data_IF_523541011289
#
_entry.id   IF_523541011289
#
_cell.length_a   1.000
_cell.length_b   1.000
_cell.length_c   1.000
_cell.angle_alpha   90.00
_cell.angle_beta   90.00
_cell.angle_gamma   90.00
#
_symmetry.space_group_name_H-M   'P 1'
#
loop_
_entity.id
_entity.type
_entity.pdbx_description
1 polymer ?
#
# COMPACT_ATOMS: atom_id res chain seq x y z
N UNK A 1 47.21 -18.53 -49.21
CA UNK A 1 46.45 -18.99 -47.83
C UNK A 1 46.22 -18.60 -47.00
N UNK A 2 45.28 -17.45 -47.12
CA UNK A 2 45.39 -16.21 -45.67
C UNK A 2 44.90 -17.06 -44.65
N UNK A 3 45.51 -17.38 -43.66
CA UNK A 3 45.03 -17.43 -42.32
C UNK A 3 44.29 -16.15 -41.54
N UNK A 4 43.44 -15.90 -41.25
CA UNK A 4 42.80 -14.86 -40.36
C UNK A 4 42.62 -15.77 -39.03
N UNK A 5 43.85 -15.04 -38.25
CA UNK A 5 43.54 -15.54 -36.51
C UNK A 5 42.04 -14.56 -36.06
N UNK A 6 40.79 -14.91 -35.93
CA UNK A 6 40.11 -14.23 -35.50
C UNK A 6 39.91 -14.52 -33.64
N UNK A 7 40.46 -13.36 -33.30
CA UNK A 7 40.44 -13.06 -31.74
C UNK A 7 39.31 -13.38 -31.26
N UNK A 8 38.77 -14.39 -30.50
CA UNK A 8 37.88 -14.35 -29.39
C UNK A 8 37.86 -12.77 -28.30
N UNK A 9 36.81 -11.65 -28.87
CA UNK A 9 36.72 -11.02 -28.13
C UNK A 9 35.59 -11.48 -26.67
N UNK A 10 36.48 -11.83 -25.78
CA UNK A 10 35.98 -11.80 -24.47
C UNK A 10 34.81 -11.10 -24.08
N UNK A 11 33.56 -11.18 -24.28
CA UNK A 11 32.68 -10.48 -23.42
C UNK A 11 32.60 -9.98 -22.52
N UNK A 12 32.78 -9.14 -21.68
CA UNK A 12 32.75 -9.04 -20.95
C UNK A 12 31.22 -9.54 -20.00
N UNK A 13 31.45 -10.30 -19.23
CA UNK A 13 29.68 -10.57 -18.40
C UNK A 13 29.55 -9.15 -18.25
N UNK A 14 28.38 -8.28 -18.44
CA UNK A 14 27.67 -7.26 -17.50
C UNK A 14 27.15 -7.86 -16.69
N UNK A 15 27.74 -7.73 -15.47
CA UNK A 15 26.94 -8.31 -14.42
C UNK A 15 25.78 -7.68 -14.28
N UNK A 16 24.73 -7.97 -14.86
CA UNK A 16 22.89 -7.31 -14.83
C UNK A 16 22.75 -7.17 -13.15
N UNK A 17 22.78 -5.83 -13.07
CA UNK A 17 22.38 -5.17 -11.75
C UNK A 17 21.32 -5.49 -11.79
N UNK A 18 20.80 -5.76 -10.18
CA UNK A 18 19.32 -5.56 -9.43
C UNK A 18 19.45 -4.66 -8.54
N UNK A 19 18.01 -4.63 -8.21
CA UNK A 19 18.16 -3.27 -7.52
C UNK A 19 16.35 -3.20 -6.66
N UNK A 20 16.34 -3.40 -5.56
CA UNK A 20 15.11 -3.64 -4.66
C UNK A 20 14.92 -2.23 -4.30
N UNK A 21 13.51 -2.02 -3.92
CA UNK A 21 12.84 -0.75 -3.06
C UNK A 21 12.13 -1.28 -2.28
N UNK A 22 12.04 -0.94 -1.27
CA UNK A 22 11.14 -1.50 0.27
C UNK A 22 10.63 0.05 0.54
N UNK A 23 9.54 -0.26 0.82
CA UNK A 23 8.72 0.77 1.27
C UNK A 23 8.85 0.59 3.23
N UNK A 24 9.36 0.91 3.84
CA UNK A 24 9.53 0.69 5.40
C UNK A 24 7.85 0.33 5.95
N UNK A 25 7.03 1.40 5.50
CA UNK A 25 6.00 0.80 6.40
C UNK A 25 4.76 -0.77 5.97
N UNK A 26 5.80 -1.23 5.64
CA UNK A 26 5.68 -2.66 5.48
C UNK A 26 6.04 -3.58 6.59
N UNK A 27 5.44 -4.25 7.44
CA UNK A 27 5.91 -5.26 8.71
C UNK A 27 7.04 -5.96 8.16
N UNK A 28 7.83 -6.04 8.77
CA UNK A 28 9.47 -6.61 8.91
C UNK A 28 9.86 -6.07 7.81
N UNK A 29 10.00 -4.87 7.58
CA UNK A 29 10.90 -4.52 6.44
C UNK A 29 12.14 -4.50 5.97
N UNK A 30 12.74 -4.53 7.50
CA UNK A 30 13.78 -4.98 7.52
C UNK A 30 14.16 -6.50 7.62
N UNK A 31 13.56 -7.26 8.22
CA UNK A 31 13.52 -8.83 7.68
C UNK A 31 13.85 -9.31 6.11
N UNK A 32 12.44 -8.30 5.78
CA UNK A 32 12.76 -8.96 4.06
C UNK A 32 14.23 -8.38 3.54
N UNK A 33 14.51 -6.99 3.66
CA UNK A 33 15.69 -6.66 3.19
C UNK A 33 16.75 -7.70 3.54
N UNK A 34 16.95 -7.96 4.73
CA UNK A 34 17.84 -8.58 5.15
C UNK A 34 18.13 -10.06 4.49
N UNK A 35 17.22 -10.72 4.20
CA UNK A 35 16.99 -11.37 3.07
C UNK A 35 17.04 -11.81 2.00
N UNK A 36 17.19 -10.60 1.61
CA UNK A 36 17.69 -10.54 -0.04
C UNK A 36 19.20 -10.52 -0.38
N UNK A 37 19.67 -11.52 -2.10
CA UNK A 37 20.68 -12.08 -1.79
C UNK A 37 21.93 -10.82 -1.98
N UNK A 38 22.92 -11.02 -1.70
CA UNK A 38 23.78 -10.04 -1.44
C UNK A 38 24.12 -8.63 -2.27
N UNK A 39 23.84 -9.41 -3.56
CA UNK A 39 24.25 -8.75 -4.95
C UNK A 39 22.85 -8.13 -5.76
N UNK A 40 21.77 -8.25 -5.09
CA UNK A 40 20.80 -6.84 -4.78
C UNK A 40 21.04 -5.92 -3.91
N UNK A 41 21.25 -4.46 -4.97
CA UNK A 41 21.88 -3.05 -4.02
C UNK A 41 19.82 -2.64 -3.26
N UNK A 42 20.12 -2.35 -1.69
CA UNK A 42 18.62 -2.39 -1.51
C UNK A 42 18.54 -1.22 -1.09
N UNK A 43 16.95 -0.13 -1.32
CA UNK A 43 16.96 0.83 -0.72
C UNK A 43 15.50 1.29 -0.27
N UNK A 44 15.83 1.33 1.18
CA UNK A 44 14.53 1.91 1.58
C UNK A 44 14.32 3.32 1.40
N UNK A 45 12.97 3.53 1.44
CA UNK A 45 12.11 4.47 0.93
C UNK A 45 11.47 5.55 1.70
N UNK A 46 12.25 6.41 2.05
CA UNK A 46 11.71 7.81 3.00
C UNK A 46 10.22 7.76 2.93
N UNK A 47 9.30 7.54 3.83
CA UNK A 47 7.89 7.40 3.96
C UNK A 47 7.14 8.78 3.55
N UNK A 48 7.76 9.29 3.91
CA UNK A 48 7.47 11.22 4.06
C UNK A 48 7.88 12.00 2.47
N UNK A 49 8.39 11.29 1.59
CA UNK A 49 8.67 11.97 0.17
C UNK A 49 7.94 10.85 -0.76
N UNK A 50 8.17 11.51 -2.16
CA UNK A 50 7.63 10.60 -3.48
C UNK A 50 8.36 9.85 -3.55
N UNK A 51 8.03 8.22 -3.34
CA UNK A 51 8.71 7.56 -3.89
C UNK A 51 9.14 7.01 -5.43
N UNK A 52 8.16 7.73 -6.34
CA UNK A 52 7.97 7.97 -7.75
C UNK A 52 9.84 8.73 -7.81
N UNK A 53 10.00 9.78 -7.28
CA UNK A 53 11.25 10.47 -7.17
C UNK A 53 12.40 9.87 -6.63
N UNK A 54 12.26 9.13 -5.17
CA UNK A 54 13.52 8.68 -4.78
C UNK A 54 13.53 7.46 -5.84
N UNK A 55 12.88 6.58 -6.38
CA UNK A 55 13.53 5.26 -7.57
C UNK A 55 14.19 6.13 -8.80
N UNK A 56 13.37 7.06 -9.21
CA UNK A 56 13.85 7.82 -9.91
C UNK A 56 15.27 8.26 -9.94
N UNK A 57 15.58 8.96 -8.89
CA UNK A 57 17.11 9.42 -7.96
C UNK A 57 17.83 8.49 -8.20
N UNK A 58 17.36 7.36 -7.48
CA UNK A 58 18.23 6.20 -7.19
C UNK A 58 19.08 5.61 -8.73
N UNK A 59 18.31 5.16 -9.38
CA UNK A 59 18.06 4.28 -11.04
C UNK A 59 19.16 5.06 -11.42
N UNK A 60 19.54 6.80 -11.31
CA UNK A 60 20.55 7.43 -12.46
C UNK A 60 21.95 6.65 -12.29
N UNK A 61 22.29 6.52 -13.34
CA UNK A 61 24.02 6.38 -13.40
C UNK A 61 24.14 4.65 -13.48
N UNK A 62 22.79 3.89 -13.47
CA UNK A 62 23.79 2.30 -13.99
C UNK A 62 22.58 1.72 -14.92
N UNK A 63 22.49 0.52 -15.11
CA UNK A 63 22.20 -0.50 -15.79
C UNK A 63 21.57 -1.39 -15.08
N UNK A 64 20.46 -1.48 -14.92
CA UNK A 64 19.38 -2.95 -14.18
C UNK A 64 18.88 -3.73 -14.57
N UNK A 65 18.97 -4.92 -14.34
CA UNK A 65 17.97 -5.99 -15.46
C UNK A 65 17.30 -6.46 -14.63
N UNK A 66 16.62 -6.22 -12.88
CA UNK A 66 15.65 -5.91 -12.25
C UNK A 66 15.36 -5.06 -11.21
N UNK A 67 14.09 -4.76 -11.19
CA UNK A 67 14.14 -3.96 -10.50
C UNK A 67 12.96 -4.77 -9.49
N UNK A 68 13.07 -4.94 -8.05
CA UNK A 68 12.46 -5.22 -6.93
C UNK A 68 11.66 -4.01 -6.38
N UNK A 69 9.76 -4.30 -6.50
CA UNK A 69 9.63 -3.02 -5.46
C UNK A 69 8.94 -3.38 -4.24
N UNK A 70 8.82 -3.78 -3.40
CA UNK A 70 8.18 -4.11 -2.14
C UNK A 70 7.77 -3.09 -1.33
N UNK A 71 6.16 -3.36 -1.71
CA UNK A 71 5.29 -1.86 -0.68
C UNK A 71 3.94 -2.89 -0.28
N UNK A 72 3.04 -2.03 0.22
CA UNK A 72 1.55 -1.89 0.38
C UNK A 72 0.86 -1.97 -1.27
N UNK A 73 0.42 -2.46 -1.29
CA UNK A 73 -0.40 -2.75 -2.65
C UNK A 73 -2.34 -2.80 -2.79
N UNK A 74 -2.72 -2.35 -3.79
CA UNK A 74 -4.26 -2.86 -4.39
C UNK A 74 -4.90 -2.84 -5.35
N UNK A 75 -5.87 -3.12 -5.59
CA UNK A 75 -6.69 -3.45 -6.99
C UNK A 75 -5.89 -2.26 -7.20
N UNK A 76 -5.38 -2.38 -8.69
CA UNK A 76 -4.79 -1.71 -9.40
C UNK A 76 -4.09 -0.42 -9.14
N UNK A 77 -3.02 -0.44 -7.71
CA UNK A 77 -2.66 0.57 -7.51
C UNK A 77 -1.28 -0.49 -6.54
N UNK A 78 -0.13 0.69 -6.31
CA UNK A 78 1.16 0.32 -5.11
C UNK A 78 0.82 1.96 -3.98
N UNK A 79 1.75 1.57 -3.32
CA UNK A 79 1.86 2.53 -2.54
C UNK A 79 3.33 3.17 -2.52
N UNK A 80 4.16 4.02 -2.92
CA UNK A 80 5.61 4.05 -2.69
C UNK A 80 5.89 5.51 -2.06
N UNK A 81 6.38 5.16 -0.55
CA UNK A 81 6.37 6.34 0.26
C UNK A 81 5.46 7.56 0.74
N UNK A 82 4.86 8.64 0.15
CA UNK A 82 3.65 9.44 -0.38
C UNK A 82 3.12 9.36 -1.54
N UNK A 83 3.53 8.68 -2.56
CA UNK A 83 3.13 8.17 -3.61
C UNK A 83 2.07 7.48 -4.25
N UNK A 84 0.98 7.66 -4.54
CA UNK A 84 0.15 6.14 -5.19
C UNK A 84 0.03 6.16 -6.14
N UNK A 85 1.11 4.73 -7.28
CA UNK A 85 1.35 4.74 -8.51
C UNK A 85 -0.14 3.92 -8.79
N UNK A 86 -0.72 4.60 -9.44
CA UNK A 86 -1.74 3.37 -10.68
C UNK A 86 -2.25 3.84 -11.94
N UNK A 87 -2.95 3.69 -12.74
CA UNK A 87 -3.43 3.76 -14.04
C UNK A 87 -3.16 5.51 -14.45
N UNK A 88 -4.29 6.11 -13.18
CA UNK A 88 -4.26 7.37 -13.29
C UNK A 88 -3.10 8.63 -13.01
N UNK A 89 -2.64 8.25 -12.01
CA UNK A 89 -1.16 8.79 -11.35
C UNK A 89 -0.53 8.54 -12.51
N UNK A 90 0.40 7.61 -12.98
CA UNK A 90 1.01 6.80 -13.93
C UNK A 90 1.00 7.66 -15.62
N UNK A 91 -0.15 8.00 -15.55
CA UNK A 91 -0.26 9.39 -16.70
C UNK A 91 -0.38 10.41 -16.30
N UNK A 92 -0.80 10.98 -15.16
CA UNK A 92 -1.26 12.85 -15.11
C UNK A 92 -0.35 12.66 -14.24
N UNK A 93 0.86 11.82 -13.60
CA UNK A 93 1.88 13.00 -12.90
C UNK A 93 3.14 11.99 -12.84
N UNK A 94 3.18 10.90 -13.43
CA UNK A 94 4.51 10.03 -12.93
C UNK A 94 4.79 9.66 -14.27
N UNK A 95 4.17 9.42 -15.80
CA UNK A 95 4.60 9.82 -17.32
C UNK A 95 6.23 9.86 -17.49
N UNK A 96 6.28 10.93 -17.22
CA UNK A 96 7.80 11.21 -17.86
C UNK A 96 9.01 11.13 -16.68
N UNK A 97 8.95 10.20 -15.31
CA UNK A 97 9.69 10.16 -14.37
C UNK A 97 9.88 7.97 -14.72
N UNK A 98 8.75 7.89 -14.97
CA UNK A 98 8.92 6.60 -15.24
C UNK A 98 9.39 5.93 -16.85
N UNK A 99 9.16 7.37 -17.98
CA UNK A 99 10.10 7.18 -19.17
C UNK A 99 11.43 7.33 -19.03
N UNK A 100 12.03 7.76 -17.34
CA UNK A 100 13.42 7.91 -17.48
C UNK A 100 13.38 6.61 -16.96
N UNK A 101 12.70 5.33 -16.26
CA UNK A 101 13.76 4.73 -16.15
C UNK A 101 13.94 3.92 -17.01
N UNK A 102 13.52 3.67 -18.36
CA UNK A 102 13.57 3.17 -19.70
C UNK A 102 15.41 2.90 -19.85
N UNK A 103 16.02 4.40 -19.23
CA UNK A 103 17.54 5.11 -19.88
C UNK A 103 18.47 4.21 -18.86
N UNK A 104 18.25 3.61 -17.73
CA UNK A 104 18.24 2.58 -16.44
C UNK A 104 18.37 1.26 -16.92
N UNK A 105 17.65 0.24 -17.73
CA UNK A 105 17.14 -0.46 -17.75
C UNK A 105 18.02 -1.30 -18.49
N UNK A 106 18.05 -2.33 -18.83
CA UNK A 106 18.58 -3.45 -20.06
C UNK A 106 17.67 -3.83 -20.92
N UNK A 107 17.72 -4.29 -21.91
CA UNK A 107 16.59 -4.81 -22.96
C UNK A 107 15.43 -5.54 -22.59
N UNK A 108 16.07 -6.56 -21.87
CA UNK A 108 15.22 -7.52 -20.89
C UNK A 108 15.33 -7.61 -19.77
N UNK A 109 15.12 -6.50 -19.15
CA UNK A 109 14.81 -5.71 -17.67
C UNK A 109 13.13 -6.64 -17.28
N UNK A 110 13.07 -6.67 -15.70
CA UNK A 110 12.33 -7.01 -15.96
C UNK A 110 11.82 -5.99 -14.19
N UNK A 111 10.59 -5.87 -13.75
CA UNK A 111 9.99 -4.81 -12.80
C UNK A 111 8.85 -5.67 -11.91
N UNK A 112 9.16 -5.73 -10.64
CA UNK A 112 8.68 -7.36 -9.93
C UNK A 112 7.97 -6.19 -8.97
N UNK A 113 6.83 -6.03 -8.67
CA UNK A 113 5.90 -5.39 -8.01
C UNK A 113 5.14 -6.50 -7.19
N UNK A 114 5.71 -6.43 -5.38
CA UNK A 114 5.42 -7.30 -4.76
C UNK A 114 4.34 -6.41 -3.41
N UNK A 115 2.91 -6.62 -3.84
CA UNK A 115 1.92 -6.05 -3.00
C UNK A 115 0.71 -6.58 -3.37
N UNK A 116 -0.16 -6.53 -2.26
CA UNK A 116 -1.82 -7.06 -2.21
C UNK A 116 -2.37 -6.68 -3.59
N UNK A 117 -2.95 -7.34 -4.76
CA UNK A 117 -3.70 -6.90 -5.66
C UNK A 117 -3.75 -6.33 -6.82
N UNK A 118 -2.20 -6.02 -6.72
CA UNK A 118 -1.68 -4.84 -7.49
C UNK A 118 -2.19 -4.72 -8.97
N UNK A 119 -2.11 -6.28 -9.44
CA UNK A 119 -2.84 -6.60 -11.14
C UNK A 119 -3.80 -7.06 -10.66
N UNK A 120 -4.59 -6.83 -9.70
CA UNK A 120 -6.53 -7.38 -9.85
C UNK A 120 -7.04 -6.96 -10.98
N UNK A 121 -6.84 -5.68 -11.41
CA UNK A 121 -6.75 -5.01 -12.82
C UNK A 121 -5.98 -4.97 -13.52
N UNK A 122 -5.75 -5.31 -14.36
CA UNK A 122 -3.93 -5.97 -15.84
C UNK A 122 -3.71 -4.11 -16.09
N UNK A 123 -4.60 -3.39 -16.05
CA UNK A 123 -4.58 -1.61 -16.90
C UNK A 123 -3.51 -1.05 -16.39
N UNK A 124 -2.98 -1.03 -15.57
CA UNK A 124 -2.17 -0.15 -14.64
C UNK A 124 -0.52 -0.99 -15.03
N UNK A 125 -0.66 -2.39 -15.07
CA UNK A 125 0.46 -2.72 -15.09
C UNK A 125 0.72 -3.21 -16.50
N UNK A 126 0.19 -3.20 -18.02
CA UNK A 126 0.32 -2.97 -19.09
C UNK A 126 0.45 -1.58 -19.46
N UNK A 127 -0.05 -0.62 -18.61
CA UNK A 127 -0.08 1.25 -19.27
C UNK A 127 1.90 1.43 -18.33
N UNK A 128 1.68 0.68 -17.55
CA UNK A 128 3.38 0.64 -16.83
C UNK A 128 4.30 0.04 -17.81
N UNK A 129 4.44 -0.92 -18.44
CA UNK A 129 5.05 -1.97 -19.00
C UNK A 129 5.61 -1.53 -20.43
N UNK A 130 4.47 -0.48 -20.74
CA UNK A 130 4.68 0.37 -22.08
C UNK A 130 5.37 1.63 -21.77
N UNK A 131 5.58 2.14 -20.51
CA UNK A 131 5.99 3.12 -20.34
C UNK A 131 7.70 2.96 -20.02
N UNK A 132 7.82 2.38 -18.98
CA UNK A 132 9.24 1.69 -18.83
C UNK A 132 9.91 0.87 -20.17
N UNK A 133 9.08 0.49 -21.15
CA UNK A 133 9.60 -0.57 -21.73
C UNK A 133 10.11 -2.25 -21.45
N UNK A 134 9.98 -1.97 -20.31
CA UNK A 134 10.26 -3.34 -19.18
C UNK A 134 9.42 -4.43 -19.10
N UNK A 135 9.99 -5.50 -18.81
CA UNK A 135 8.67 -6.68 -18.94
C UNK A 135 8.20 -6.79 -17.07
N UNK A 136 7.17 -6.76 -16.74
CA UNK A 136 6.43 -6.66 -15.58
C UNK A 136 5.44 -7.37 -14.78
N UNK A 137 5.82 -7.91 -13.77
CA UNK A 137 5.60 -8.95 -12.91
C UNK A 137 4.77 -8.43 -11.53
N UNK A 138 3.37 -8.60 -11.13
CA UNK A 138 3.07 -8.22 -10.16
C UNK A 138 2.07 -9.52 -9.65
N UNK A 139 1.78 -9.10 -8.07
CA UNK A 139 0.52 -10.34 -7.70
C UNK A 139 -0.70 -9.48 -8.04
N UNK A 140 -1.68 -10.51 -8.32
CA UNK A 140 -3.33 -10.20 -8.50
C UNK A 140 -3.94 -10.59 -6.94
N UNK A 141 -3.34 -10.70 -5.96
CA UNK A 141 -4.05 -11.60 -4.97
C UNK A 141 -3.22 -10.92 -3.88
N UNK A 142 -3.35 -11.47 -2.32
CA UNK A 142 -2.74 -10.93 -1.35
C UNK A 142 -1.51 -11.17 -1.48
N UNK A 143 -0.40 -10.71 -1.27
CA UNK A 143 0.87 -10.94 -1.22
C UNK A 143 1.35 -11.03 0.01
N UNK A 144 2.18 -11.95 1.01
CA UNK A 144 2.55 -12.33 2.28
C UNK A 144 2.45 -13.64 2.92
N UNK A 145 2.00 -13.53 3.64
CA UNK A 145 1.75 -14.71 4.89
C UNK A 145 0.50 -15.78 4.58
N UNK A 146 1.39 -16.60 4.09
CA UNK A 146 0.30 -18.16 4.18
C UNK A 146 -1.04 -18.08 5.07
N UNK A 147 -0.73 -18.12 6.12
CA UNK A 147 -1.57 -17.66 7.09
C UNK A 147 -2.71 -16.77 7.36
N UNK A 148 -2.59 -15.98 6.51
CA UNK A 148 -3.54 -14.78 6.07
C UNK A 148 -3.86 -15.13 4.34
N UNK A 149 -3.76 -16.01 4.02
CA UNK A 149 -4.57 -16.56 2.64
C UNK A 149 -3.37 -15.52 1.73
N UNK A 150 -2.26 -15.23 1.56
CA UNK A 150 -1.81 -14.48 0.85
C UNK A 150 -0.38 -15.48 0.60
N UNK A 151 0.42 -15.17 -0.50
CA UNK A 151 1.99 -15.70 -1.47
C UNK A 151 2.54 -14.68 -1.37
N UNK A 152 3.45 -15.28 -1.92
CA UNK A 152 5.02 -14.07 -3.05
C UNK A 152 4.34 -14.58 -3.99
N UNK A 153 3.86 -15.28 -4.70
CA UNK A 153 3.90 -15.25 -6.19
C UNK A 153 3.33 -13.85 -6.97
N UNK A 154 3.99 -13.84 -8.09
CA UNK A 154 3.28 -12.69 -8.98
C UNK A 154 2.65 -13.50 -10.20
N UNK A 155 1.45 -13.55 -10.16
CA UNK A 155 0.46 -14.31 -11.14
C UNK A 155 0.56 -13.70 -12.24
N UNK A 156 0.64 -12.33 -12.26
CA UNK A 156 0.05 -11.76 -13.84
C UNK A 156 1.33 -11.40 -14.04
N UNK A 157 1.46 -11.05 -15.21
CA UNK A 157 2.84 -10.64 -16.58
C UNK A 157 2.59 -10.23 -17.42
N UNK A 158 3.11 -9.49 -17.68
CA UNK A 158 3.21 -8.12 -19.02
C UNK A 158 4.85 -8.50 -19.59
N UNK A 159 4.57 -9.26 -20.69
CA UNK A 159 5.71 -9.65 -21.07
C UNK A 159 6.44 -11.26 -20.42
N UNK A 160 7.84 -11.32 -20.90
CA UNK A 160 8.45 -12.58 -20.42
C UNK A 160 9.31 -12.25 -19.08
N UNK A 161 9.11 -13.25 -18.26
CA UNK A 161 9.80 -12.90 -16.93
C UNK A 161 10.81 -14.01 -16.43
N UNK A 162 12.14 -13.69 -16.39
CA UNK A 162 13.03 -14.23 -16.18
C UNK A 162 14.07 -14.30 -14.89
N UNK A 163 13.02 -12.97 -14.09
CA UNK A 163 13.72 -12.86 -12.29
C UNK A 163 13.18 -13.59 -11.79
N UNK A 164 13.64 -14.38 -10.60
CA UNK A 164 12.90 -15.29 -9.65
C UNK A 164 12.60 -13.79 -8.11
N UNK A 165 11.40 -14.37 -7.62
CA UNK A 165 11.65 -13.45 -6.34
C UNK A 165 12.55 -13.78 -5.47
N UNK A 166 13.34 -12.71 -4.84
CA UNK A 166 14.25 -12.69 -3.88
C UNK A 166 14.67 -12.71 -2.77
N UNK A 167 13.26 -12.86 -2.76
CA UNK A 167 12.62 -13.24 -0.56
C UNK A 167 13.17 -14.63 -0.18
N UNK A 168 14.17 -14.30 0.36
CA UNK A 168 14.22 -15.79 0.99
C UNK A 168 13.25 -16.65 1.53
N UNK A 169 13.03 -17.76 1.49
CA UNK A 169 12.23 -19.11 1.39
C UNK A 169 11.69 -19.02 2.94
N UNK A 170 12.59 -18.90 4.42
CA UNK A 170 12.18 -18.84 5.10
C UNK A 170 11.63 -17.57 5.58
N UNK A 171 12.19 -16.72 4.61
CA UNK A 171 11.76 -15.41 5.76
C UNK A 171 10.02 -15.51 4.88
N UNK A 172 9.69 -15.63 3.54
CA UNK A 172 8.77 -16.01 3.07
C UNK A 172 7.44 -16.57 3.63
N UNK A 173 7.86 -18.07 4.43
CA UNK A 173 7.02 -18.76 5.48
C UNK A 173 6.98 -18.23 6.64
N UNK A 174 8.14 -17.40 7.11
CA UNK A 174 7.38 -16.99 8.55
C UNK A 174 7.00 -15.07 8.52
N UNK A 175 7.20 -14.71 7.35
CA UNK A 175 6.37 -13.20 7.53
C UNK A 175 5.08 -13.49 7.70
N UNK A 176 4.54 -12.79 8.55
CA UNK A 176 3.43 -13.06 9.37
C UNK A 176 2.14 -11.43 9.06
N UNK A 177 2.69 -10.97 8.00
CA UNK A 177 1.47 -9.83 7.91
C UNK A 177 1.33 -10.20 6.30
N UNK A 178 0.48 -9.29 5.57
CA UNK A 178 0.34 -9.14 4.26
C UNK A 178 0.48 -7.73 3.77
N UNK A 179 1.00 -7.39 2.55
CA UNK A 179 1.28 -5.91 1.71
C UNK A 179 0.11 -5.43 1.50
N UNK A 180 -0.80 -5.16 2.18
CA UNK A 180 -2.35 -4.40 1.98
C UNK A 180 -2.04 -3.27 1.95
N UNK A 181 -2.86 -2.46 1.54
CA UNK A 181 -3.19 -1.21 2.00
C UNK A 181 -5.63 -1.33 1.94
N UNK A 182 -5.74 -0.46 2.94
CA UNK A 182 -7.10 -0.43 2.83
C UNK A 182 -7.73 0.18 2.59
N UNK A 183 -8.49 0.42 1.14
CA UNK A 183 -9.26 1.19 0.34
C UNK A 183 -10.31 1.04 0.91
N UNK A 184 -11.11 2.30 0.87
CA UNK A 184 -12.98 2.59 0.63
C UNK A 184 -13.38 3.21 -0.13
N UNK A 185 -14.27 2.82 -0.70
CA UNK A 185 -15.45 3.36 -2.05
C UNK A 185 -15.90 4.33 -1.61
N UNK A 186 -16.22 4.92 -2.50
CA UNK A 186 -16.40 6.48 -2.50
C UNK A 186 -17.93 6.53 -2.07
N UNK A 187 -18.09 7.31 -1.22
CA UNK A 187 -19.73 7.69 -0.62
C UNK A 187 -20.47 6.16 0.08
N UNK A 188 -19.25 5.76 0.85
CA UNK A 188 -19.68 4.40 1.40
C UNK A 188 -20.27 5.02 2.73
N UNK A 189 -21.43 5.08 3.09
CA UNK A 189 -22.33 6.11 4.35
C UNK A 189 -22.27 4.61 5.78
N UNK A 190 -21.61 2.88 5.57
CA UNK A 190 -21.67 2.10 6.36
C UNK A 190 -21.24 2.33 7.70
N UNK A 191 -21.81 2.93 8.49
CA UNK A 191 -21.88 3.07 10.14
C UNK A 191 -22.39 2.17 10.90
N UNK A 192 -22.94 1.01 10.38
CA UNK A 192 -22.99 0.02 11.56
C UNK A 192 -21.82 -0.60 11.07
N UNK A 193 -21.25 -0.94 12.21
CA UNK A 193 -20.52 -2.39 12.16
C UNK A 193 -20.48 -3.28 11.79
N UNK A 194 -19.63 -4.74 11.56
CA UNK A 194 -19.80 -5.57 11.05
C UNK A 194 -20.03 -6.14 9.56
N UNK A 195 -20.64 -4.78 8.52
CA UNK A 195 -21.71 -5.00 7.80
C UNK A 195 -20.99 -5.45 6.38
N UNK A 196 -20.03 -4.35 5.72
CA UNK A 196 -19.30 -4.42 4.53
C UNK A 196 -17.96 -4.34 4.43
N UNK A 197 -17.04 -5.52 4.06
CA UNK A 197 -16.10 -5.50 3.28
C UNK A 197 -15.59 -4.65 2.77
N UNK A 198 -14.54 -3.82 2.78
CA UNK A 198 -14.34 -2.42 2.41
C UNK A 198 -15.08 -0.87 2.79
N UNK A 199 -15.95 -0.88 3.60
CA UNK A 199 -16.03 0.34 4.29
C UNK A 199 -15.39 0.98 5.26
N UNK A 200 -15.32 2.31 5.34
CA UNK A 200 -14.20 3.17 6.42
C UNK A 200 -14.20 2.55 7.68
N UNK A 201 -15.66 1.92 8.13
CA UNK A 201 -15.77 1.72 9.70
C UNK A 201 -14.83 0.35 9.72
N UNK A 202 -15.12 -0.25 8.70
CA UNK A 202 -14.21 -1.97 8.16
C UNK A 202 -12.73 -1.56 8.18
N UNK A 203 -12.08 -0.77 7.56
CA UNK A 203 -10.59 -0.17 7.28
C UNK A 203 -10.01 0.13 8.81
N UNK A 204 -10.75 1.09 9.17
CA UNK A 204 -10.56 1.59 11.12
C UNK A 204 -10.01 0.42 11.58
N UNK A 205 -11.23 -0.85 11.79
CA UNK A 205 -11.27 -1.62 12.44
C UNK A 205 -9.91 -2.74 12.23
N UNK A 206 -9.97 -3.19 10.81
CA UNK A 206 -8.86 -3.64 10.07
C UNK A 206 -7.43 -2.92 10.58
N UNK A 207 -7.07 -1.87 10.53
CA UNK A 207 -5.95 -1.13 11.16
C UNK A 207 -5.52 -1.40 12.47
N UNK A 208 -6.85 -1.29 13.68
CA UNK A 208 -6.99 -1.54 14.58
C UNK A 208 -6.31 -3.03 14.79
N UNK A 209 -6.75 -3.89 14.06
CA UNK A 209 -6.44 -5.43 14.32
C UNK A 209 -4.80 -5.73 14.38
N UNK A 210 -3.94 -4.62 13.46
CA UNK A 210 -2.74 -4.94 13.75
C UNK A 210 -1.72 -3.53 14.42
N UNK A 211 -0.16 -4.57 14.69
CA UNK A 211 0.25 -3.87 15.36
C UNK A 211 1.12 -2.12 14.92
N UNK A 212 1.26 -2.48 13.36
CA UNK A 212 1.61 -1.66 12.89
C UNK A 212 0.77 -0.65 11.90
N UNK A 213 1.55 0.61 11.32
CA UNK A 213 1.11 2.16 10.87
C UNK A 213 0.33 1.23 9.41
N UNK A 214 -0.85 1.81 9.31
CA UNK A 214 -1.96 1.28 8.24
C UNK A 214 -1.97 2.21 7.42
N UNK A 215 -2.55 2.39 5.95
CA UNK A 215 -3.29 3.55 5.67
C UNK A 215 -4.38 2.96 4.84
N UNK A 216 -4.78 4.31 5.12
CA UNK A 216 -6.29 3.74 4.56
C UNK A 216 -6.61 4.83 3.09
N UNK A 217 -6.92 4.48 2.21
CA UNK A 217 -7.09 4.93 1.44
C UNK A 217 -8.84 5.55 1.00
N UNK A 218 -9.40 6.48 0.84
CA UNK A 218 -10.52 7.38 0.31
C UNK A 218 -10.85 7.31 -1.18
N UNK A 219 -12.28 6.71 -1.66
CA UNK A 219 -12.18 7.26 -2.91
C UNK A 219 -13.01 8.55 -2.95
N UNK A 220 -12.77 9.51 -3.68
CA UNK A 220 -13.30 10.36 -3.97
C UNK A 220 -14.98 10.73 -3.88
N UNK A 221 -15.68 11.37 -2.88
CA UNK A 221 -16.97 11.63 -2.54
C UNK A 221 -17.36 11.94 -1.24
N UNK A 222 -18.59 12.33 -0.82
CA UNK A 222 -19.07 12.20 0.84
C UNK A 222 -19.80 11.36 1.45
N UNK A 223 -18.68 11.06 2.76
CA UNK A 223 -18.99 9.91 3.38
C UNK A 223 -20.11 10.97 4.55
N UNK A 224 -20.94 10.23 4.83
CA UNK A 224 -22.16 10.99 5.53
C UNK A 224 -22.83 9.87 6.69
N UNK A 225 -22.27 10.23 7.58
CA UNK A 225 -22.62 9.71 9.28
C UNK A 225 -24.11 10.07 9.86
N UNK A 226 -24.72 9.65 10.47
CA UNK A 226 -25.99 9.58 10.88
C UNK A 226 -26.17 9.17 12.17
N UNK A 227 -25.49 8.03 12.41
CA UNK A 227 -25.67 7.20 13.56
C UNK A 227 -24.66 6.77 14.70
N UNK A 228 -24.32 6.85 15.96
CA UNK A 228 -23.37 6.95 16.75
C UNK A 228 -22.55 4.93 16.66
N UNK A 229 -21.03 5.20 16.15
CA UNK A 229 -20.83 3.94 15.96
C UNK A 229 -20.30 3.56 17.65
N UNK A 230 -19.72 4.33 18.37
CA UNK A 230 -19.45 4.39 19.85
C UNK A 230 -19.69 5.51 20.95
N UNK A 231 -19.00 5.74 22.16
CA UNK A 231 -19.51 6.00 23.26
C UNK A 231 -18.12 6.67 23.96
N UNK A 232 -16.89 6.73 23.60
CA UNK A 232 -15.67 6.91 24.35
C UNK A 232 -15.55 7.95 24.36
N UNK A 233 -15.61 8.91 25.57
CA UNK A 233 -15.53 10.56 25.95
C UNK A 233 -16.68 10.88 24.84
N UNK A 234 -17.85 10.68 24.70
CA UNK A 234 -19.51 11.08 23.68
C UNK A 234 -19.04 10.12 22.87
N UNK A 235 -20.47 10.89 21.94
CA UNK A 235 -20.89 9.99 21.31
C UNK A 235 -20.24 10.15 19.78
N UNK A 236 -19.29 8.93 18.57
CA UNK A 236 -18.29 9.28 18.12
C UNK A 236 -19.00 8.55 16.74
N UNK A 237 -18.85 8.94 15.12
CA UNK A 237 -19.55 8.25 13.86
C UNK A 237 -18.55 6.86 13.79
N UNK A 238 -17.34 6.94 14.48
CA UNK A 238 -16.24 5.98 13.55
C UNK A 238 -15.97 5.04 14.80
N UNK A 239 -15.08 4.41 14.68
CA UNK A 239 -14.42 3.55 15.26
C UNK A 239 -13.65 4.39 16.41
N UNK A 240 -13.19 3.99 17.78
CA UNK A 240 -11.95 4.28 18.13
C UNK A 240 -10.23 4.02 17.18
N UNK A 241 -9.68 5.00 16.67
CA UNK A 241 -8.28 4.74 16.02
C UNK A 241 -7.25 4.31 17.22
N UNK A 242 -6.85 3.35 17.14
CA UNK A 242 -6.13 2.73 18.36
C UNK A 242 -4.75 2.30 17.82
N UNK A 243 -4.42 1.79 16.62
CA UNK A 243 -3.13 2.27 16.17
C UNK A 243 -2.64 3.61 15.46
N UNK A 244 -1.54 3.10 15.02
CA UNK A 244 -1.44 4.46 13.97
C UNK A 244 -1.56 4.32 12.55
N UNK A 245 -2.38 4.81 12.32
CA UNK A 245 -2.59 5.30 10.70
C UNK A 245 -2.74 6.64 10.08
N UNK A 246 -2.77 5.73 8.50
CA UNK A 246 -2.50 7.36 7.96
C UNK A 246 -4.14 7.29 6.75
N UNK A 247 -4.81 8.21 6.83
CA UNK A 247 -5.99 8.45 5.96
C UNK A 247 -5.65 9.27 4.78
N UNK A 248 -5.40 8.36 3.73
CA UNK A 248 -5.59 9.24 2.29
C UNK A 248 -7.41 9.79 1.49
N UNK A 249 -7.26 10.82 1.82
CA UNK A 249 -8.78 11.74 1.70
C UNK A 249 -9.22 11.60 -0.12
N UNK A 250 -8.56 11.70 -0.93
CA UNK A 250 -8.28 12.10 -2.25
C UNK A 250 -10.00 12.69 -2.64
N UNK A 251 -10.05 13.73 -1.65
CA UNK A 251 -11.22 15.08 -2.11
C UNK A 251 -12.40 14.45 -1.53
N UNK A 252 -12.34 13.85 -0.87
CA UNK A 252 -13.43 12.69 0.35
C UNK A 252 -13.83 13.91 1.35
N UNK A 253 -15.41 14.16 1.29
CA UNK A 253 -15.85 14.99 2.14
C UNK A 253 -16.28 14.31 3.20
N UNK A 254 -16.21 14.30 4.47
CA UNK A 254 -16.61 13.14 5.95
C UNK A 254 -17.52 14.55 6.11
N UNK A 255 -18.51 13.81 6.58
CA UNK A 255 -19.50 14.83 7.35
C UNK A 255 -20.68 14.40 8.08
N UNK A 256 -21.41 15.10 8.54
CA UNK A 256 -22.04 14.94 9.88
C UNK A 256 -23.32 14.93 9.20
N UNK A 257 -24.62 14.20 9.26
CA UNK A 257 -25.67 14.07 8.08
C UNK A 257 -27.26 14.49 9.35
N UNK A 258 -26.87 14.91 10.67
CA UNK A 258 -27.99 15.10 11.70
C UNK A 258 -27.15 16.06 12.20
N UNK A 259 -28.49 16.51 13.20
CA UNK A 259 -28.24 17.60 14.61
C UNK A 259 -27.47 17.41 15.94
N UNK A 260 -27.52 15.83 15.87
CA UNK A 260 -26.95 15.17 16.74
C UNK A 260 -25.43 15.05 16.86
N UNK A 261 -25.21 16.35 18.21
CA UNK A 261 -23.75 16.34 17.99
C UNK A 261 -22.74 14.95 18.35
N UNK A 262 -22.08 14.57 16.90
CA UNK A 262 -20.99 13.56 16.77
C UNK A 262 -19.81 14.22 16.26
N UNK A 263 -18.90 13.53 16.85
CA UNK A 263 -17.43 13.48 16.20
C UNK A 263 -17.35 12.26 15.62
N UNK A 264 -16.63 12.77 14.13
CA UNK A 264 -16.02 11.90 13.35
C UNK A 264 -14.86 11.01 13.77
N UNK A 265 -13.68 11.58 14.73
CA UNK A 265 -13.04 10.60 15.10
C UNK A 265 -12.58 10.98 16.65
N UNK A 266 -11.91 9.41 16.90
CA UNK A 266 -11.60 9.98 18.30
C UNK A 266 -10.40 9.06 17.81
N UNK A 267 -9.20 9.46 18.63
CA UNK A 267 -7.92 8.64 18.38
C UNK A 267 -7.63 8.50 19.97
N UNK A 268 -7.64 7.19 20.42
CA UNK A 268 -7.75 6.44 21.70
C UNK A 268 -5.87 6.03 21.78
N UNK A 269 -5.51 6.73 23.19
CA UNK A 269 -4.25 6.33 23.46
C UNK A 269 -3.79 4.98 23.37
N UNK A 270 -4.58 3.87 23.30
CA UNK A 270 -4.24 2.36 23.19
C UNK A 270 -5.37 1.65 22.77
N UNK A 271 -5.10 0.23 21.75
CA UNK A 271 -5.95 -0.79 21.68
C UNK A 271 -7.13 -0.96 22.65
N UNK A 272 -8.46 -0.13 22.34
CA UNK A 272 -9.47 -0.54 23.36
C UNK A 272 -10.10 -1.96 23.93
N UNK A 273 -9.45 -2.83 25.11
CA UNK A 273 -9.66 -4.40 25.97
C UNK A 273 -10.62 -3.97 25.86
N UNK A 274 -11.64 -3.01 25.95
CA UNK A 274 -12.80 -3.23 26.99
C UNK A 274 -14.13 -2.39 26.15
N UNK A 275 -14.75 -2.85 25.87
CA UNK A 275 -15.92 -2.41 25.48
C UNK A 275 -16.46 -0.92 25.81
N UNK A 276 -17.08 -0.07 24.55
CA UNK A 276 -17.08 1.47 25.32
C UNK A 276 -18.16 1.42 26.07
N UNK A 277 -18.40 2.54 26.88
CA UNK A 277 -18.76 2.59 27.88
C UNK A 277 -20.03 3.07 27.39
N UNK A 278 -21.58 2.93 27.92
CA UNK A 278 -22.80 3.04 27.82
C UNK A 278 -23.21 4.72 27.49
N UNK A 279 -23.83 5.19 26.59
CA UNK A 279 -23.98 6.87 27.28
C UNK A 279 -24.76 6.89 28.54
N UNK A 280 -23.97 8.06 29.04
CA UNK A 280 -24.34 8.29 30.65
C UNK A 280 -25.57 8.83 30.83
N UNK A 281 -26.66 8.49 31.09
CA UNK A 281 -28.33 9.14 31.08
C UNK A 281 -27.64 10.45 31.46
N UNK A 282 -28.49 10.99 30.65
CA UNK A 282 -28.33 12.40 31.11
C UNK A 282 -29.02 13.17 32.83
N UNK A 283 -28.02 13.66 33.50
CA UNK A 283 -28.60 13.71 34.47
C UNK A 283 -29.75 15.49 34.61
N UNK A 284 -30.90 15.24 33.51
CA UNK A 284 -31.40 16.12 33.96
C UNK A 284 -33.07 15.82 34.50
N UNK A 285 -32.64 15.96 36.37
CA UNK A 285 -33.47 15.85 37.01
C UNK A 285 -34.31 17.48 37.14
N UNK A 286 -36.00 16.78 36.90
CA UNK A 286 -36.61 17.57 37.75
C UNK A 286 -36.33 18.76 38.14
N UNK A 287 -36.91 20.28 37.36
CA UNK A 287 -37.10 21.28 38.30
C UNK A 287 -38.20 21.15 38.93
N UNK A 288 -38.34 21.27 40.35
CA UNK A 288 -40.15 21.71 40.81
C UNK A 288 -40.44 23.04 40.88
N UNK A 289 -41.75 22.85 40.20
CA UNK A 289 -42.27 23.79 39.63
C UNK A 289 -42.50 24.79 41.11
N UNK A 290 -42.35 26.12 41.07
CA UNK A 290 -42.57 27.02 42.21
C UNK A 290 -43.78 27.67 41.54
N UNK A 291 -45.12 27.18 42.19
CA UNK A 291 -46.35 27.92 41.97
C UNK A 291 -46.31 28.54 43.22
N UNK A 292 -46.69 30.25 42.75
CA UNK A 292 -46.54 31.05 43.69
C UNK A 292 -48.21 31.14 44.22
#
# INVERSE_FOLDING_TARGET
MKTKHSGSKSRSSDKSQAIAFIDPAISDSQTIADSLPANIQTVFLDPAADGIEQITNALGGNKYSAIHIISHGNTGSIQLGTAQLNAATLQTKYREMLQKWRANLTPEADILLYGCNVAENTEFIDNLSQITGADIAASNNKTGSNKLGGDWDLEYRSGSIETAVPIAIDTQKNYSSVLATFTVPAGDTSNTGTGTTGGLVWAINQANATPEPDTIVLGGGTYSFATVNNWWYGPNALPAIASDITIEGNGANLTRSRDDRLRLFYVGRSTPTTTAPAPAASPCATSPSKTA
#
